data_IF_106078156031
#
_entry.id   IF_106078156031
#
_cell.length_a   1.000
_cell.length_b   1.000
_cell.length_c   1.000
_cell.angle_alpha   90.00
_cell.angle_beta   90.00
_cell.angle_gamma   90.00
#
_symmetry.space_group_name_H-M   'P 1'
#
loop_
_entity.id
_entity.type
_entity.pdbx_description
1 polymer ?
#
# COMPACT_ATOMS: atom_id res chain seq x y z
N UNK A 1 19.21 14.45 2.53
CA UNK A 1 17.68 13.91 2.13
C UNK A 1 18.18 13.35 1.34
N UNK A 2 18.28 11.65 1.39
CA UNK A 2 17.85 10.80 0.09
C UNK A 2 16.81 11.46 -0.26
N UNK A 3 17.20 11.18 -2.05
CA UNK A 3 16.38 10.76 -2.55
C UNK A 3 15.97 9.67 -3.22
N UNK A 4 16.57 8.15 -3.25
CA UNK A 4 15.91 7.33 -3.45
C UNK A 4 15.69 6.48 -1.83
N UNK A 5 14.39 6.10 -1.99
CA UNK A 5 13.97 4.61 -1.31
C UNK A 5 14.10 3.32 -1.77
N UNK A 6 14.16 2.69 -0.74
CA UNK A 6 14.78 1.36 -1.25
C UNK A 6 13.40 0.15 -0.36
N UNK A 7 12.34 -0.30 -0.86
CA UNK A 7 11.56 -1.56 -0.24
C UNK A 7 12.05 -3.08 0.19
N UNK A 8 13.31 -3.37 1.11
CA UNK A 8 13.41 -4.52 1.14
C UNK A 8 14.11 -5.35 2.33
N UNK A 9 13.57 -6.35 2.35
CA UNK A 9 14.02 -7.27 3.67
C UNK A 9 14.46 -8.68 3.62
N UNK A 10 13.78 -9.20 2.44
CA UNK A 10 14.20 -10.94 2.54
C UNK A 10 15.15 -11.37 1.29
N UNK A 11 14.97 -10.43 0.13
CA UNK A 11 15.75 -10.90 -1.01
C UNK A 11 17.67 -10.61 -0.50
N UNK A 12 17.52 -9.70 0.45
CA UNK A 12 18.96 -9.35 0.03
C UNK A 12 18.98 -9.08 1.89
N UNK A 13 20.25 -9.13 2.75
CA UNK A 13 20.37 -8.22 3.97
C UNK A 13 20.47 -6.64 3.84
N UNK A 14 20.31 -6.33 4.86
CA UNK A 14 20.76 -4.38 4.84
C UNK A 14 21.82 -4.43 4.64
N UNK A 15 22.61 -5.25 5.19
CA UNK A 15 24.36 -5.09 5.61
C UNK A 15 24.96 -4.72 3.57
N UNK A 16 24.12 -5.77 3.42
CA UNK A 16 25.05 -5.95 1.91
C UNK A 16 24.11 -5.12 1.33
N UNK A 17 22.84 -4.89 1.06
CA UNK A 17 22.73 -3.46 0.37
C UNK A 17 23.01 -2.11 0.12
N UNK A 18 23.50 -2.34 1.89
CA UNK A 18 23.77 -0.57 1.95
C UNK A 18 25.51 0.00 1.55
N UNK A 19 26.04 -1.46 1.11
CA UNK A 19 27.65 -1.55 0.77
C UNK A 19 27.05 -1.13 -0.83
N UNK A 20 25.96 -1.92 -1.48
CA UNK A 20 26.16 -1.68 -3.16
C UNK A 20 25.31 -0.34 -3.45
N UNK A 21 24.39 0.28 -2.25
CA UNK A 21 23.69 1.39 -3.01
C UNK A 21 23.75 2.37 -1.61
N UNK A 22 24.79 2.76 -1.12
CA UNK A 22 24.96 3.58 0.56
C UNK A 22 23.66 5.04 0.53
N UNK A 23 23.24 5.68 -0.73
CA UNK A 23 23.24 6.89 -0.85
C UNK A 23 20.95 7.22 -1.03
N UNK A 24 20.84 6.08 -0.02
CA UNK A 24 19.49 5.23 -0.18
C UNK A 24 18.78 5.00 1.67
N UNK A 25 17.52 5.31 1.41
CA UNK A 25 16.64 5.20 2.70
C UNK A 25 16.28 3.72 2.20
N UNK A 26 16.32 3.28 3.23
CA UNK A 26 16.09 1.12 3.53
C UNK A 26 14.78 1.41 4.63
N UNK A 27 13.57 0.81 3.60
CA UNK A 27 12.50 0.32 4.42
C UNK A 27 12.36 -0.89 4.45
N UNK A 28 11.45 -2.01 5.19
CA UNK A 28 11.01 -2.92 5.32
C UNK A 28 9.87 -2.97 4.27
N UNK A 29 10.03 -4.80 3.53
CA UNK A 29 9.05 -4.75 2.46
C UNK A 29 7.57 -4.21 2.51
N UNK A 30 7.22 -3.46 0.93
CA UNK A 30 6.29 -2.30 0.88
C UNK A 30 5.32 -3.50 0.99
N UNK A 31 4.36 -2.19 1.42
CA UNK A 31 2.66 -2.68 1.75
C UNK A 31 2.01 -1.03 1.22
N UNK A 32 0.78 -1.95 1.04
CA UNK A 32 -0.55 -0.57 0.71
C UNK A 32 -0.32 0.49 1.77
N UNK A 33 -0.20 1.60 0.98
CA UNK A 33 -0.18 3.02 1.67
C UNK A 33 1.30 3.50 1.91
N UNK A 34 2.78 2.50 1.75
CA UNK A 34 3.38 3.14 1.60
C UNK A 34 4.36 3.96 0.52
N UNK A 35 3.87 3.65 -0.88
CA UNK A 35 4.27 4.61 -1.78
C UNK A 35 3.69 5.79 -1.67
N UNK A 36 2.23 6.07 -1.17
CA UNK A 36 1.92 7.83 -0.94
C UNK A 36 2.69 8.28 -0.02
N UNK A 37 3.29 7.45 0.85
CA UNK A 37 4.37 8.02 1.74
C UNK A 37 5.21 8.66 1.47
N UNK A 38 6.24 7.67 1.04
CA UNK A 38 7.08 8.00 0.00
C UNK A 38 6.98 8.94 -0.87
N UNK A 39 6.07 9.04 -1.71
CA UNK A 39 5.33 10.48 -2.06
C UNK A 39 5.65 11.90 -1.65
N UNK A 40 4.75 11.66 -0.35
CA UNK A 40 4.38 12.65 0.54
C UNK A 40 5.69 13.37 0.99
N UNK A 41 6.44 11.86 1.64
CA UNK A 41 8.38 12.58 1.81
C UNK A 41 9.20 13.31 1.08
N UNK A 42 9.07 13.01 -0.37
CA UNK A 42 9.56 13.86 -1.15
C UNK A 42 10.18 13.27 -2.10
N UNK A 43 10.83 11.83 -2.24
CA UNK A 43 11.15 10.76 -2.48
C UNK A 43 11.67 11.28 -4.58
N UNK A 44 12.37 10.92 -4.70
CA UNK A 44 12.40 11.30 -6.52
C UNK A 44 12.77 9.65 -7.44
N UNK A 45 12.88 8.76 -6.14
CA UNK A 45 13.41 7.18 -7.12
C UNK A 45 12.81 6.39 -5.59
N UNK A 46 11.98 5.26 -6.11
CA UNK A 46 11.30 4.34 -5.52
C UNK A 46 11.54 2.84 -5.85
N UNK A 47 12.35 2.06 -5.23
CA UNK A 47 12.73 1.03 -5.36
C UNK A 47 11.80 0.07 -4.32
N UNK A 48 11.35 -0.98 -5.45
CA UNK A 48 10.61 -2.37 -4.83
C UNK A 48 11.18 -3.37 -5.34
N UNK A 49 11.91 -4.14 -3.88
CA UNK A 49 12.17 -5.40 -4.06
C UNK A 49 11.45 -6.18 -3.36
N UNK A 50 11.52 -6.00 -2.35
CA UNK A 50 10.04 -7.15 -1.06
C UNK A 50 8.83 -6.12 -1.04
N UNK A 51 8.07 -7.20 -0.86
CA UNK A 51 6.27 -6.66 -0.27
C UNK A 51 5.58 -7.66 0.41
N UNK A 52 4.87 -7.08 0.87
CA UNK A 52 4.16 -8.22 2.07
C UNK A 52 2.69 -7.68 1.41
N UNK A 53 2.34 -9.20 1.76
CA UNK A 53 0.44 -9.68 0.93
C UNK A 53 -0.06 -10.69 2.04
N UNK A 54 0.71 -11.29 3.50
CA UNK A 54 -0.25 -12.06 4.02
C UNK A 54 -0.96 -11.42 5.33
N UNK A 55 -0.77 -10.81 5.91
CA UNK A 55 -1.49 -10.19 7.35
C UNK A 55 -1.55 -8.89 6.93
N UNK A 56 -1.18 -8.04 5.86
CA UNK A 56 -1.12 -6.61 5.54
C UNK A 56 -1.52 -6.78 3.72
N UNK A 57 -2.32 -5.84 3.27
CA UNK A 57 -2.37 -5.90 1.86
C UNK A 57 -1.24 -5.38 1.19
N UNK A 58 -1.05 -6.03 0.11
CA UNK A 58 -0.32 -5.52 -0.43
C UNK A 58 -0.08 -4.46 -1.44
N UNK A 59 1.27 -3.92 -2.07
CA UNK A 59 1.59 -2.70 -2.73
C UNK A 59 0.36 -2.67 -3.65
N UNK A 60 -0.58 -1.86 -4.03
CA UNK A 60 -1.31 -1.32 -5.13
C UNK A 60 -1.00 -0.62 -6.21
N UNK A 61 -1.50 -1.31 -7.44
CA UNK A 61 -1.18 -0.66 -8.47
C UNK A 61 -0.95 0.72 -8.93
N UNK A 62 -2.10 1.03 -8.32
CA UNK A 62 -2.85 2.66 -8.62
C UNK A 62 -1.57 3.48 -7.67
N UNK A 63 -1.49 3.12 -6.52
CA UNK A 63 -0.16 3.60 -5.91
C UNK A 63 0.81 3.85 -6.48
N UNK A 64 1.30 2.80 -7.45
CA UNK A 64 2.42 3.12 -8.22
C UNK A 64 2.26 3.99 -9.38
N UNK A 65 1.36 3.35 -9.74
CA UNK A 65 1.17 4.58 -11.15
C UNK A 65 0.67 6.17 -10.82
N UNK A 66 0.21 6.14 -9.57
CA UNK A 66 0.22 7.66 -8.72
C UNK A 66 1.63 8.44 -8.63
N UNK A 67 2.27 7.21 -7.93
CA UNK A 67 4.37 8.06 -7.98
C UNK A 67 4.39 8.33 -9.61
N UNK A 68 4.33 7.60 -10.98
CA UNK A 68 4.61 7.64 -12.02
C UNK A 68 3.81 9.10 -12.24
N UNK A 69 2.81 9.10 -12.23
CA UNK A 69 2.32 10.64 -12.47
C UNK A 69 2.79 11.37 -12.17
N UNK A 70 3.53 11.19 -11.03
CA UNK A 70 3.86 12.17 -9.91
C UNK A 70 5.94 12.69 -10.71
N UNK A 71 6.25 12.09 -11.72
CA UNK A 71 7.07 11.76 -12.40
C UNK A 71 8.21 10.87 -11.23
N UNK A 72 7.61 10.32 -10.50
CA UNK A 72 8.89 9.50 -9.76
C UNK A 72 9.31 8.55 -10.51
N UNK A 73 10.57 8.10 -10.59
CA UNK A 73 11.26 7.01 -10.89
C UNK A 73 11.63 5.58 -10.25
N UNK A 74 10.19 4.76 -10.80
CA UNK A 74 9.93 3.47 -10.03
C UNK A 74 10.61 3.11 -10.50
N UNK A 75 11.57 1.88 -9.85
CA UNK A 75 12.16 0.08 -10.11
C UNK A 75 11.64 -0.98 -9.51
N UNK A 76 11.84 -1.91 -10.32
CA UNK A 76 11.47 -3.26 -9.41
C UNK A 76 12.00 -3.99 -9.82
N UNK A 77 12.36 -5.04 -8.83
CA UNK A 77 13.30 -6.66 -9.03
C UNK A 77 12.91 -7.61 -8.13
N UNK A 78 13.39 -8.87 -8.24
CA UNK A 78 13.52 -9.62 -7.51
C UNK A 78 12.32 -10.67 -6.99
N UNK A 79 11.46 -9.84 -5.97
CA UNK A 79 10.08 -10.29 -5.56
C UNK A 79 8.90 -9.94 -6.22
N UNK A 80 8.34 -9.33 -4.94
CA UNK A 80 6.92 -8.99 -5.46
C UNK A 80 7.20 -7.44 -6.79
N UNK A 81 8.53 -6.43 -6.35
CA UNK A 81 8.95 -5.79 -7.14
C UNK A 81 9.26 -6.01 -8.82
N UNK A 82 9.70 -7.13 -8.82
CA UNK A 82 9.69 -7.62 -10.47
C UNK A 82 8.49 -8.08 -11.09
N UNK A 83 7.64 -8.13 -10.22
CA UNK A 83 5.69 -8.58 -10.79
C UNK A 83 5.58 -7.61 -10.73
N UNK A 84 5.12 -6.47 -10.07
CA UNK A 84 4.81 -4.95 -10.25
C UNK A 84 5.08 -4.13 -11.63
N UNK A 85 6.80 -4.66 -11.68
CA UNK A 85 7.04 -4.05 -12.93
C UNK A 85 6.92 -4.55 -14.23
N UNK A 86 6.53 -5.77 -14.31
CA UNK A 86 6.06 -6.30 -15.16
C UNK A 86 4.93 -6.05 -15.65
N UNK A 87 3.95 -5.82 -14.43
CA UNK A 87 2.70 -5.20 -14.41
C UNK A 87 2.51 -3.96 -14.96
N UNK A 88 3.66 -2.96 -14.88
CA UNK A 88 3.04 -1.31 -14.87
C UNK A 88 4.77 -1.16 -15.84
N UNK A 89 5.14 -2.05 -16.52
CA UNK A 89 6.16 -1.64 -17.41
C UNK A 89 5.80 -0.42 -18.66
N UNK A 90 4.44 -0.92 -19.29
CA UNK A 90 3.92 -0.09 -20.28
C UNK A 90 3.39 1.16 -19.52
N UNK A 91 3.08 1.59 -18.24
CA UNK A 91 3.04 3.12 -17.89
C UNK A 91 4.46 3.58 -17.02
N UNK A 92 5.51 3.05 -17.28
CA UNK A 92 7.17 3.24 -16.98
C UNK A 92 7.46 2.88 -16.12
N UNK A 93 6.78 2.12 -14.78
CA UNK A 93 7.80 1.71 -14.23
C UNK A 93 8.77 0.37 -14.73
N UNK A 94 9.78 0.67 -14.26
CA UNK A 94 11.22 -0.27 -14.80
C UNK A 94 11.21 -1.42 -14.04
N UNK A 95 11.64 -2.50 -14.87
CA UNK A 95 11.76 -3.53 -14.39
C UNK A 95 13.67 -4.08 -14.47
N UNK A 96 14.08 -4.62 -13.78
CA UNK A 96 15.11 -5.58 -13.56
C UNK A 96 15.62 -6.58 -12.72
N UNK A 97 16.51 -7.24 -13.95
CA UNK A 97 16.66 -8.54 -13.45
C UNK A 97 16.68 -9.52 -14.07
N UNK A 98 16.48 -11.26 -14.20
CA UNK A 98 15.82 -12.48 -14.47
C UNK A 98 14.15 -12.43 -14.09
N UNK A 99 14.28 -12.05 -13.27
CA UNK A 99 12.80 -12.16 -12.34
C UNK A 99 11.67 -11.49 -13.18
N UNK A 100 11.87 -10.24 -13.25
CA UNK A 100 11.31 -9.70 -13.60
C UNK A 100 11.01 -9.80 -14.92
N UNK A 101 12.21 -10.02 -15.98
CA UNK A 101 12.28 -10.83 -17.59
C UNK A 101 11.04 -11.52 -17.84
N UNK A 102 11.75 -12.69 -17.04
CA UNK A 102 10.60 -14.01 -16.97
C UNK A 102 9.08 -13.58 -16.66
N UNK A 103 8.76 -12.86 -15.64
CA UNK A 103 7.31 -12.49 -15.77
C UNK A 103 7.12 -11.46 -17.06
N UNK A 104 7.56 -10.31 -17.53
CA UNK A 104 7.18 -9.61 -18.82
C UNK A 104 7.42 -10.62 -19.90
N UNK A 105 7.74 -11.58 -20.37
CA UNK A 105 7.95 -12.36 -21.26
C UNK A 105 6.96 -13.19 -21.01
N UNK A 106 6.26 -13.38 -19.82
CA UNK A 106 5.06 -14.79 -19.58
C UNK A 106 5.44 -15.96 -19.28
N UNK A 107 6.70 -16.07 -19.10
CA UNK A 107 7.50 -17.41 -18.56
C UNK A 107 7.03 -18.04 -17.84
N UNK A 108 6.65 -16.76 -16.70
CA UNK A 108 6.17 -17.51 -15.32
C UNK A 108 5.01 -16.43 -15.26
N UNK A 109 4.07 -16.44 -14.14
CA UNK A 109 2.79 -16.23 -14.03
C UNK A 109 2.13 -15.92 -12.81
N UNK A 110 2.58 -16.77 -12.19
CA UNK A 110 2.09 -17.37 -10.31
C UNK A 110 2.91 -15.83 -9.35
N UNK A 111 2.12 -16.10 -8.55
CA UNK A 111 2.67 -15.37 -7.42
C UNK A 111 3.22 -16.53 -6.54
N UNK A 112 3.11 -18.06 -6.68
CA UNK A 112 4.23 -19.07 -5.73
C UNK A 112 5.68 -19.15 -6.19
N UNK A 113 5.73 -18.23 -7.56
CA UNK A 113 7.38 -18.33 -7.97
C UNK A 113 8.18 -17.28 -6.70
N UNK A 114 7.49 -15.98 -6.61
CA UNK A 114 8.22 -14.86 -5.63
C UNK A 114 8.03 -15.06 -4.11
N UNK A 115 6.67 -15.60 -4.31
CA UNK A 115 5.90 -15.64 -2.39
C UNK A 115 6.90 -16.55 -1.55
N UNK A 116 6.71 -16.47 -0.42
CA UNK A 116 7.45 -17.30 0.54
C UNK A 116 6.14 -16.69 1.74
N UNK A 117 6.94 -17.31 2.80
CA UNK A 117 6.71 -17.03 4.22
C UNK A 117 7.98 -16.63 4.77
N UNK A 118 7.74 -15.47 5.50
CA UNK A 118 8.58 -15.04 6.15
C UNK A 118 8.81 -14.72 7.62
N UNK A 119 9.40 -15.05 8.93
CA UNK A 119 9.40 -14.30 10.27
C UNK A 119 10.38 -14.22 10.65
N UNK A 120 10.68 -12.69 11.07
CA UNK A 120 11.29 -11.68 11.47
C UNK A 120 12.58 -12.07 12.71
N UNK A 121 11.51 -13.04 13.38
CA UNK A 121 11.78 -13.22 14.85
C UNK A 121 12.93 -14.44 14.99
N UNK A 122 12.94 -15.71 13.92
CA UNK A 122 13.88 -16.56 14.19
C UNK A 122 14.47 -16.38 12.53
N UNK A 123 14.41 -15.06 11.64
CA UNK A 123 14.92 -15.02 10.48
C UNK A 123 15.17 -16.08 9.51
N UNK A 124 13.60 -17.05 9.40
CA UNK A 124 13.75 -18.24 8.83
C UNK A 124 12.70 -17.97 7.78
N UNK A 125 12.80 -18.13 6.23
CA UNK A 125 12.03 -17.81 4.98
C UNK A 125 12.05 -19.13 4.63
N UNK A 126 11.22 -19.09 3.70
CA UNK A 126 10.45 -20.75 3.01
C UNK A 126 11.33 -19.97 1.60
N UNK A 127 11.25 -21.24 0.60
CA UNK A 127 12.18 -21.17 -0.31
C UNK A 127 11.01 -20.76 -1.83
N UNK A 128 11.15 -19.82 -2.41
CA UNK A 128 10.60 -19.17 -3.75
C UNK A 128 10.93 -19.97 -4.52
N UNK A 129 9.39 -20.36 -5.61
CA UNK A 129 10.04 -21.29 -6.47
C UNK A 129 10.87 -20.76 -7.86
N UNK A 130 10.69 -19.84 -8.09
CA UNK A 130 11.45 -19.26 -8.73
C UNK A 130 12.93 -19.66 -8.82
N UNK A 131 13.31 -20.01 -7.66
CA UNK A 131 14.97 -20.00 -7.44
C UNK A 131 15.20 -21.46 -7.57
N UNK A 132 13.95 -22.24 -7.44
CA UNK A 132 14.18 -23.77 -7.74
C UNK A 132 13.97 -24.14 -9.21
N UNK A 133 13.10 -23.37 -9.78
CA UNK A 133 13.20 -23.26 -11.51
C UNK A 133 14.24 -23.05 -12.33
N UNK A 134 14.72 -21.61 -11.56
CA UNK A 134 16.22 -21.29 -12.37
C UNK A 134 17.27 -22.26 -12.07
N UNK A 135 17.48 -23.45 -10.83
CA UNK A 135 18.29 -24.11 -10.47
C UNK A 135 18.16 -25.70 -11.60
N UNK A 136 16.91 -25.81 -11.61
CA UNK A 136 16.73 -26.94 -12.92
C UNK A 136 16.96 -26.60 -13.53
N UNK A 137 16.97 -25.27 -14.22
CA UNK A 137 17.52 -25.30 -15.61
C UNK A 137 18.44 -25.20 -16.02
N UNK A 138 19.46 -24.33 -15.09
CA UNK A 138 20.95 -24.46 -15.01
C UNK A 138 21.25 -25.87 -15.09
N UNK A 139 20.95 -27.14 -14.17
CA UNK A 139 20.95 -28.34 -14.11
C UNK A 139 20.87 -28.92 -15.84
N UNK A 140 20.03 -28.55 -16.80
CA UNK A 140 19.96 -29.10 -17.92
C UNK A 140 18.61 -30.69 -17.81
N UNK A 141 18.33 -30.73 -16.39
CA UNK A 141 17.75 -32.02 -16.69
C UNK A 141 16.91 -32.35 -16.99
N UNK A 142 16.81 -34.13 -17.50
CA UNK A 142 15.05 -34.43 -18.60
C UNK A 142 14.10 -34.23 -18.10
N UNK A 143 13.62 -33.85 -17.15
CA UNK A 143 12.18 -33.57 -16.27
C UNK A 143 12.08 -32.68 -15.21
N UNK A 144 12.40 -31.41 -15.83
CA UNK A 144 12.37 -30.66 -15.26
C UNK A 144 11.45 -29.94 -14.88
N UNK A 145 10.16 -29.78 -15.54
CA UNK A 145 8.76 -29.59 -15.43
C UNK A 145 7.97 -30.52 -14.32
N UNK A 146 8.37 -31.74 -14.72
CA UNK A 146 7.67 -33.07 -13.48
C UNK A 146 7.98 -32.81 -12.23
N UNK A 147 9.26 -32.59 -12.18
CA UNK A 147 9.63 -32.09 -10.54
C UNK A 147 9.77 -31.09 -10.45
N UNK A 148 9.65 -29.65 -11.17
CA UNK A 148 9.17 -28.05 -10.66
C UNK A 148 7.14 -28.56 -10.00
N UNK A 149 6.65 -29.14 -11.07
CA UNK A 149 5.39 -29.01 -10.40
C UNK A 149 5.26 -30.27 -9.15
N UNK A 150 6.08 -31.15 -8.91
CA UNK A 150 5.94 -31.88 -7.77
C UNK A 150 6.28 -30.94 -7.01
N UNK A 151 6.99 -30.09 -6.86
CA UNK A 151 7.73 -29.04 -5.56
C UNK A 151 6.77 -27.86 -5.53
N UNK A 152 6.30 -27.62 -6.58
CA UNK A 152 4.98 -26.64 -6.84
C UNK A 152 4.17 -26.80 -5.81
N UNK A 153 3.67 -28.15 -6.05
CA UNK A 153 2.69 -28.81 -4.99
C UNK A 153 2.41 -28.31 -3.71
N UNK A 154 3.80 -28.27 -3.13
CA UNK A 154 4.60 -27.72 -1.63
C UNK A 154 3.75 -26.22 -1.65
N UNK A 155 2.72 -25.93 -0.80
CA UNK A 155 1.83 -24.66 -0.38
C UNK A 155 3.43 -23.58 0.04
N UNK A 156 3.20 -22.25 -0.69
CA UNK A 156 4.31 -21.25 -0.46
C UNK A 156 4.90 -21.78 0.85
N UNK A 157 4.04 -21.34 1.87
CA UNK A 157 4.21 -21.28 3.10
C UNK A 157 4.86 -22.04 3.83
N UNK A 158 5.32 -23.62 3.57
CA UNK A 158 5.70 -24.75 3.88
C UNK A 158 6.71 -25.32 2.90
N UNK A 159 7.24 -24.43 2.16
CA UNK A 159 8.13 -24.68 0.87
C UNK A 159 10.03 -24.93 1.35
N UNK A 160 9.89 -25.79 2.59
CA UNK A 160 10.97 -26.35 3.30
C UNK A 160 11.86 -26.72 2.42
N UNK A 161 13.24 -27.24 2.94
CA UNK A 161 14.78 -27.61 1.63
C UNK A 161 13.60 -29.21 2.58
N UNK A 162 13.33 -29.65 4.05
CA UNK A 162 13.03 -30.79 4.82
C UNK A 162 11.68 -31.11 3.90
N UNK A 163 10.38 -30.30 3.46
CA UNK A 163 9.43 -30.63 2.57
C UNK A 163 9.91 -31.07 1.03
N UNK A 164 10.57 -30.22 0.58
CA UNK A 164 11.31 -30.61 -0.55
C UNK A 164 11.67 -32.28 -0.73
N UNK A 165 12.40 -32.16 0.13
CA UNK A 165 13.10 -33.58 -0.33
C UNK A 165 12.33 -35.08 0.18
N UNK A 166 11.11 -34.81 0.67
CA UNK A 166 10.02 -35.82 0.41
C UNK A 166 9.61 -36.00 -0.78
N UNK A 167 9.51 -34.83 -1.40
CA UNK A 167 8.39 -34.33 -3.18
C UNK A 167 9.37 -34.74 -4.41
N UNK A 168 11.00 -35.50 -3.78
CA UNK A 168 11.72 -35.93 -5.11
C UNK A 168 13.02 -36.66 -4.73
N UNK A 169 13.16 -37.03 -5.60
CA UNK A 169 14.11 -38.58 -5.19
C UNK A 169 15.71 -38.40 -4.59
N UNK A 170 15.98 -38.78 -3.75
CA UNK A 170 17.83 -37.80 -2.59
C UNK A 170 18.31 -37.76 -3.59
N UNK A 171 18.70 -38.51 -4.68
CA UNK A 171 19.67 -37.69 -5.44
C UNK A 171 19.53 -36.30 -6.27
N UNK A 172 18.12 -36.05 -6.62
CA UNK A 172 17.41 -35.09 -6.85
C UNK A 172 17.47 -33.84 -6.24
N UNK A 173 17.20 -34.14 -4.92
CA UNK A 173 17.20 -33.09 -3.91
C UNK A 173 18.98 -32.65 -3.48
N UNK A 174 19.98 -33.64 -3.24
CA UNK A 174 21.16 -33.23 -2.98
C UNK A 174 21.95 -32.22 -4.73
N UNK A 175 21.03 -32.84 -5.57
CA UNK A 175 21.60 -31.82 -6.72
C UNK A 175 21.21 -30.45 -6.90
N UNK A 176 19.81 -30.26 -6.82
CA UNK A 176 18.75 -28.83 -6.36
C UNK A 176 19.59 -28.45 -5.40
N UNK A 177 19.80 -28.93 -4.13
CA UNK A 177 20.44 -28.08 -2.76
C UNK A 177 21.83 -27.70 -3.25
N UNK A 178 22.77 -28.50 -3.68
CA UNK A 178 24.09 -27.82 -3.81
C UNK A 178 24.17 -26.95 -4.83
N UNK A 179 23.15 -27.04 -6.39
CA UNK A 179 22.94 -26.32 -7.16
C UNK A 179 22.26 -24.66 -6.83
N UNK A 180 21.73 -24.84 -5.70
CA UNK A 180 20.29 -23.59 -5.33
C UNK A 180 21.30 -22.18 -5.98
N UNK A 181 20.15 -21.87 -6.86
CA UNK A 181 20.54 -20.21 -7.23
C UNK A 181 19.53 -19.34 -6.32
N UNK A 182 20.06 -18.53 -5.56
CA UNK A 182 19.53 -17.36 -4.95
C UNK A 182 18.90 -16.22 -5.82
N UNK A 183 17.81 -16.41 -7.17
CA UNK A 183 17.84 -15.28 -8.22
C UNK A 183 17.29 -14.27 -7.47
N UNK A 184 16.41 -14.21 -6.65
CA UNK A 184 15.78 -12.91 -5.84
C UNK A 184 17.38 -12.08 -5.40
N UNK A 185 18.06 -12.45 -4.52
CA UNK A 185 19.33 -11.70 -4.23
C UNK A 185 20.44 -11.54 -5.73
N UNK A 186 20.38 -12.65 -6.36
CA UNK A 186 21.35 -11.92 -7.56
C UNK A 186 20.26 -10.16 -8.18
N UNK A 187 19.25 -10.80 -8.12
CA UNK A 187 18.41 -9.47 -8.67
C UNK A 187 18.84 -8.28 -8.22
N UNK A 188 18.22 -8.21 -6.58
CA UNK A 188 18.52 -7.08 -6.06
C UNK A 188 19.90 -6.80 -6.21
N UNK A 189 20.72 -7.36 -5.65
CA UNK A 189 22.37 -7.22 -5.89
C UNK A 189 22.24 -6.14 -7.64
N UNK A 190 21.96 -6.83 -8.38
CA UNK A 190 22.33 -6.31 -9.82
C UNK A 190 21.54 -4.92 -9.62
N UNK A 191 20.31 -4.57 -8.98
CA UNK A 191 19.35 -3.42 -9.28
C UNK A 191 20.23 -2.62 -8.33
N UNK A 192 20.36 -2.82 -7.49
CA UNK A 192 20.98 -1.49 -6.52
C UNK A 192 22.84 -1.24 -6.93
N UNK A 193 23.43 -2.05 -7.63
CA UNK A 193 24.73 -1.52 -8.21
C UNK A 193 24.32 -1.07 -9.44
N UNK A 194 23.31 -0.98 -10.07
CA UNK A 194 23.49 -0.27 -11.36
C UNK A 194 22.80 0.96 -11.08
N UNK A 195 21.73 1.10 -9.84
CA UNK A 195 21.15 2.27 -9.63
C UNK A 195 21.93 3.19 -9.16
N UNK A 196 23.42 2.61 -8.43
CA UNK A 196 24.76 2.98 -7.94
C UNK A 196 25.56 3.83 -8.64
N UNK A 197 25.64 3.27 -10.36
CA UNK A 197 26.01 3.80 -11.32
C UNK A 197 25.39 4.78 -12.13
N UNK A 198 23.85 5.33 -11.87
CA UNK A 198 23.08 5.69 -12.42
C UNK A 198 22.54 7.19 -11.57
N UNK A 199 22.98 8.42 -12.20
CA UNK A 199 22.81 9.58 -11.94
C UNK A 199 20.80 9.58 -12.18
N UNK A 200 20.16 10.22 -11.21
CA UNK A 200 18.47 10.59 -11.34
C UNK A 200 18.59 11.46 -12.42
N UNK A 201 17.43 10.94 -13.42
CA UNK A 201 17.03 12.07 -14.38
C UNK A 201 16.79 13.18 -13.63
N UNK A 202 17.26 14.32 -14.31
CA UNK A 202 17.18 15.62 -13.74
C UNK A 202 15.88 16.42 -14.03
N UNK A 203 14.85 15.42 -14.88
CA UNK A 203 13.59 15.29 -15.58
C UNK A 203 12.76 15.99 -14.24
N UNK A 204 12.69 15.16 -12.71
CA UNK A 204 12.43 15.09 -11.82
C UNK A 204 12.60 16.21 -10.76
N UNK A 205 13.62 17.39 -11.71
CA UNK A 205 13.56 18.24 -10.45
C UNK A 205 12.21 19.56 -10.30
N UNK A 206 11.45 19.97 -11.79
CA UNK A 206 11.02 20.63 -11.24
C UNK A 206 9.35 20.15 -11.71
N UNK A 207 8.89 19.43 -10.45
CA UNK A 207 8.11 19.00 -10.04
C UNK A 207 6.51 19.98 -10.01
N UNK A 208 6.62 20.87 -11.12
CA UNK A 208 5.49 21.68 -11.30
C UNK A 208 4.06 20.39 -11.08
N UNK A 209 4.02 20.21 -9.67
CA UNK A 209 3.13 18.84 -10.01
C UNK A 209 1.47 19.03 -10.63
N UNK A 210 1.67 18.42 -11.89
CA UNK A 210 0.42 18.78 -12.78
C UNK A 210 -0.88 18.12 -11.44
N UNK A 211 -1.38 19.21 -11.28
CA UNK A 211 -2.98 19.39 -10.71
C UNK A 211 -3.66 17.91 -11.05
N UNK A 212 -3.10 16.53 -10.14
CA UNK A 212 -4.09 15.75 -10.79
C UNK A 212 -5.78 15.39 -10.09
N UNK A 213 -6.99 14.55 -10.75
CA UNK A 213 -7.82 14.07 -10.60
C UNK A 213 -7.68 13.09 -10.19
N UNK A 214 -7.85 12.73 -8.67
CA UNK A 214 -7.92 11.43 -7.98
C UNK A 214 -9.97 10.60 -7.86
N UNK A 215 -9.18 9.73 -8.67
CA UNK A 215 -10.48 8.92 -8.25
C UNK A 215 -10.90 8.51 -6.86
N UNK A 216 -12.27 8.34 -6.62
CA UNK A 216 -13.08 8.01 -5.27
C UNK A 216 -12.14 7.14 -4.50
N UNK A 217 -11.73 6.01 -4.97
CA UNK A 217 -10.47 4.89 -4.44
C UNK A 217 -9.39 5.63 -4.11
N UNK A 218 -8.61 6.20 -4.63
CA UNK A 218 -7.43 6.64 -4.11
C UNK A 218 -7.59 7.76 -3.55
N UNK A 219 -8.68 8.55 -3.19
CA UNK A 219 -8.85 9.64 -1.98
C UNK A 219 -9.31 9.01 -1.07
N UNK A 220 -10.12 7.83 -0.50
CA UNK A 220 -10.32 7.08 0.71
C UNK A 220 -8.60 6.56 0.30
N UNK A 221 -8.15 5.91 0.00
CA UNK A 221 -6.47 5.70 -0.14
C UNK A 221 -6.13 6.27 0.69
N UNK A 222 -5.28 7.74 0.41
CA UNK A 222 -5.20 8.70 0.70
C UNK A 222 -5.36 9.27 2.33
N UNK A 223 -6.79 9.24 2.63
CA UNK A 223 -7.34 9.57 3.90
C UNK A 223 -6.57 8.50 4.51
N UNK A 224 -6.89 7.03 4.48
CA UNK A 224 -6.89 5.74 5.35
C UNK A 224 -5.17 5.95 5.60
N UNK A 225 -4.55 6.67 4.91
CA UNK A 225 -2.73 6.39 4.67
C UNK A 225 -2.52 7.39 5.60
N UNK A 226 -2.75 8.59 5.14
CA UNK A 226 -1.93 9.62 5.57
C UNK A 226 -2.75 10.52 6.70
N UNK A 227 -4.10 10.63 6.33
CA UNK A 227 -4.90 11.85 7.87
C UNK A 227 -6.36 11.84 6.97
N UNK A 228 -7.32 12.19 7.62
CA UNK A 228 -8.40 12.33 7.46
C UNK A 228 -8.43 13.90 6.88
N UNK A 229 -9.78 14.11 5.87
CA UNK A 229 -9.83 15.61 5.10
C UNK A 229 -10.20 16.68 5.85
N UNK A 230 -11.28 16.06 7.00
CA UNK A 230 -11.65 16.96 7.99
C UNK A 230 -10.90 17.54 8.65
N UNK A 231 -9.43 16.92 8.46
CA UNK A 231 -8.42 17.42 9.84
C UNK A 231 -7.57 18.87 9.03
N UNK A 232 -7.68 18.93 7.64
CA UNK A 232 -6.99 19.42 6.95
C UNK A 232 -7.76 20.27 5.96
N UNK A 233 -8.93 20.35 5.93
CA UNK A 233 -9.85 20.97 5.47
C UNK A 233 -9.96 22.92 5.97
N UNK A 234 -9.92 23.87 5.03
CA UNK A 234 -9.69 25.29 4.79
C UNK A 234 -11.03 25.53 6.15
N UNK A 235 -10.68 26.42 7.55
CA UNK A 235 -11.65 26.48 8.09
C UNK A 235 -12.28 28.21 7.29
N UNK A 236 -13.69 28.22 7.96
CA UNK A 236 -14.11 29.63 7.40
C UNK A 236 -14.82 29.93 8.77
N UNK A 237 -14.70 31.10 8.47
CA UNK A 237 -14.40 32.58 9.91
C UNK A 237 -15.99 33.21 9.42
N UNK A 238 -16.97 32.63 9.13
CA UNK A 238 -18.11 33.01 8.94
C UNK A 238 -19.21 33.28 10.45
N UNK A 239 -19.92 34.06 10.48
CA UNK A 239 -20.47 34.70 11.67
C UNK A 239 -22.04 34.23 11.65
N UNK A 240 -22.81 34.15 10.50
CA UNK A 240 -24.07 34.30 10.62
C UNK A 240 -24.33 32.73 10.03
N UNK A 241 -25.18 32.23 10.87
CA UNK A 241 -25.28 30.32 10.22
C UNK A 241 -26.82 30.61 11.20
N UNK A 242 -27.54 29.32 10.25
CA UNK A 242 -28.98 28.71 11.24
C UNK A 242 -29.15 27.42 11.57
N UNK A 243 -27.83 26.86 11.44
CA UNK A 243 -27.70 25.38 11.99
C UNK A 243 -27.51 25.59 13.12
N UNK A 244 -28.18 24.38 14.02
CA UNK A 244 -28.18 24.21 15.27
C UNK A 244 -27.12 24.06 15.81
N UNK A 245 -27.06 24.60 16.88
CA UNK A 245 -25.39 24.40 17.31
C UNK A 245 -25.17 23.15 17.75
N UNK A 246 -26.52 22.28 18.72
CA UNK A 246 -26.12 20.74 19.09
C UNK A 246 -25.72 19.74 18.12
N UNK A 247 -26.46 20.32 16.89
CA UNK A 247 -25.50 19.58 15.45
C UNK A 247 -24.42 19.63 14.76
N UNK A 248 -23.88 20.13 15.41
CA UNK A 248 -22.30 21.03 15.18
C UNK A 248 -21.23 20.20 16.16
N UNK A 249 -21.81 20.54 17.34
CA UNK A 249 -21.61 19.55 18.81
C UNK A 249 -21.18 18.25 18.42
N UNK A 250 -22.03 17.57 18.21
CA UNK A 250 -22.14 15.93 17.58
C UNK A 250 -21.73 15.78 16.85
N UNK A 251 -21.56 16.63 15.88
CA UNK A 251 -20.09 16.09 14.57
C UNK A 251 -18.59 16.51 15.44
N UNK A 252 -18.37 17.34 15.97
CA UNK A 252 -16.82 17.78 16.46
C UNK A 252 -16.57 16.39 17.37
N UNK A 253 -17.61 15.72 18.21
CA UNK A 253 -17.58 14.54 19.00
C UNK A 253 -17.19 13.32 18.02
N UNK A 254 -17.87 13.37 17.36
CA UNK A 254 -18.28 12.17 16.42
C UNK A 254 -16.58 11.90 15.71
N UNK A 255 -16.45 13.51 15.08
CA UNK A 255 -14.78 13.40 14.72
C UNK A 255 -14.06 13.48 15.50
N UNK A 256 -13.75 13.43 16.59
CA UNK A 256 -12.78 13.51 17.68
C UNK A 256 -12.20 14.76 17.58
N UNK A 257 -13.46 16.10 16.80
CA UNK A 257 -12.15 17.71 16.47
C UNK A 257 -12.37 18.19 18.24
N UNK A 258 -11.41 19.14 18.36
CA UNK A 258 -11.69 19.91 19.65
C UNK A 258 -12.57 20.60 19.68
N UNK A 259 -13.11 20.79 20.50
CA UNK A 259 -14.74 21.60 20.93
C UNK A 259 -14.03 23.68 20.68
N UNK A 260 -13.00 24.16 19.97
CA UNK A 260 -12.64 25.48 19.92
C UNK A 260 -14.17 26.15 19.69
N UNK A 261 -14.30 27.40 20.30
CA UNK A 261 -15.40 28.24 19.33
C UNK A 261 -14.64 28.51 17.65
N UNK A 262 -13.60 28.32 17.41
CA UNK A 262 -13.35 28.05 15.79
C UNK A 262 -14.00 26.93 15.56
N UNK A 263 -14.20 25.86 15.94
CA UNK A 263 -14.59 24.34 15.48
C UNK A 263 -15.93 24.82 15.20
N UNK A 264 -16.73 25.27 16.43
CA UNK A 264 -18.08 25.19 16.44
C UNK A 264 -18.78 25.84 15.57
N UNK A 265 -17.92 26.92 15.08
CA UNK A 265 -18.48 27.76 13.87
C UNK A 265 -18.59 27.46 12.85
N UNK A 266 -17.08 27.07 12.47
CA UNK A 266 -17.10 26.29 10.90
C UNK A 266 -17.52 25.32 10.37
N UNK A 267 -17.98 24.43 11.52
CA UNK A 267 -19.08 22.74 11.51
C UNK A 267 -20.57 23.73 11.52
N UNK A 268 -20.79 24.35 12.32
CA UNK A 268 -22.18 25.24 11.97
C UNK A 268 -22.76 25.29 10.68
N UNK A 269 -21.38 26.30 10.22
CA UNK A 269 -21.26 27.08 8.74
C UNK A 269 -21.28 25.63 7.50
N UNK A 270 -20.60 24.98 7.63
CA UNK A 270 -21.02 23.93 6.80
C UNK A 270 -22.11 22.77 6.86
N UNK A 271 -22.93 22.69 8.32
CA UNK A 271 -24.18 21.99 8.19
C UNK A 271 -25.28 22.98 7.76
N UNK A 272 -24.78 24.12 7.64
CA UNK A 272 -26.09 25.09 7.33
C UNK A 272 -25.95 25.25 5.71
N UNK A 273 -24.88 25.05 4.86
CA UNK A 273 -24.56 24.42 3.38
C UNK A 273 -25.00 23.41 2.72
N UNK A 274 -24.74 21.77 4.13
CA UNK A 274 -25.45 20.92 3.64
C UNK A 274 -26.49 20.98 3.62
N UNK A 275 -27.69 21.71 4.43
CA UNK A 275 -29.05 21.42 4.65
C UNK A 275 -29.67 22.41 3.17
N UNK A 276 -29.01 23.14 2.68
CA UNK A 276 -29.27 23.84 1.38
C UNK A 276 -29.15 22.52 -0.11
N UNK A 277 -28.40 21.64 0.47
CA UNK A 277 -28.62 20.67 -0.25
C UNK A 277 -30.09 19.54 -0.94
N UNK A 278 -29.85 20.08 -2.41
CA UNK A 278 -31.24 19.00 -2.78
C UNK A 278 -30.77 17.20 -2.66
N UNK A 279 -29.90 16.51 -1.78
CA UNK A 279 -29.25 15.30 -2.04
C UNK A 279 -30.27 14.63 -1.23
N UNK A 280 -30.73 13.72 -1.14
CA UNK A 280 -31.78 12.49 -0.40
C UNK A 280 -30.85 11.65 -0.23
N UNK A 281 -30.12 11.25 0.88
CA UNK A 281 -29.45 9.66 1.41
C UNK A 281 -30.46 8.85 1.64
N UNK A 282 -30.44 7.70 1.18
CA UNK A 282 -31.54 6.35 1.39
C UNK A 282 -31.11 5.70 2.54
N UNK A 283 -31.99 5.28 3.14
CA UNK A 283 -32.24 4.45 4.51
C UNK A 283 -30.68 3.37 4.35
N UNK A 284 -30.88 2.57 3.07
CA UNK A 284 -30.00 1.67 2.79
C UNK A 284 -28.75 2.38 2.38
N UNK A 285 -28.26 3.34 1.87
CA UNK A 285 -27.34 3.90 1.82
C UNK A 285 -26.29 4.70 3.44
N UNK A 286 -27.73 4.93 4.19
CA UNK A 286 -27.46 5.80 5.76
C UNK A 286 -26.50 4.56 6.31
N UNK A 287 -27.36 3.21 6.32
CA UNK A 287 -26.96 1.93 7.19
C UNK A 287 -25.67 1.71 6.36
N UNK A 288 -25.29 1.61 5.03
CA UNK A 288 -23.95 1.23 4.81
C UNK A 288 -23.01 2.01 4.89
N UNK A 289 -23.37 3.20 5.51
CA UNK A 289 -22.17 3.99 5.81
C UNK A 289 -22.14 4.20 6.96
N UNK A 290 -23.13 3.84 7.79
CA UNK A 290 -22.76 3.81 9.80
C UNK A 290 -21.97 2.35 9.19
N UNK A 291 -22.33 1.30 8.69
CA UNK A 291 -21.09 0.03 8.97
C UNK A 291 -20.05 -0.05 8.64
N UNK A 292 -19.99 0.77 7.57
CA UNK A 292 -18.17 1.01 6.75
C UNK A 292 -17.14 2.00 7.89
N UNK A 293 -18.39 3.02 8.83
CA UNK A 293 -18.02 3.49 9.78
C UNK A 293 -17.20 3.09 11.22
N UNK A 294 -18.38 1.82 11.00
CA UNK A 294 -17.96 0.82 12.24
C UNK A 294 -16.77 0.24 12.14
N UNK A 295 -16.50 -0.49 11.09
CA UNK A 295 -15.72 -1.65 10.27
C UNK A 295 -14.38 -0.50 10.39
N UNK A 296 -14.11 0.62 10.11
CA UNK A 296 -13.24 1.72 10.15
C UNK A 296 -12.32 1.87 11.75
N UNK A 297 -12.98 1.94 12.72
CA UNK A 297 -13.40 1.89 13.94
C UNK A 297 -12.85 0.92 14.78
N UNK A 298 -13.46 -0.20 14.02
CA UNK A 298 -13.40 -1.81 15.23
C UNK A 298 -14.62 -1.93 15.73
N UNK A 299 -15.63 -1.21 15.40
CA UNK A 299 -17.11 -1.32 16.18
C UNK A 299 -18.18 -2.32 15.65
N UNK A 300 -18.01 -3.05 15.37
CA UNK A 300 -18.28 -4.32 15.12
C UNK A 300 -19.33 -5.00 15.61
N UNK A 301 -19.42 -5.16 17.06
CA UNK A 301 -20.65 -5.45 17.75
C UNK A 301 -21.54 -3.97 18.32
N UNK A 302 -22.32 -4.75 18.48
CA UNK A 302 -23.31 -4.00 18.44
C UNK A 302 -23.50 -2.83 20.15
N UNK A 303 -22.68 -3.87 21.19
CA UNK A 303 -22.21 -3.74 22.25
C UNK A 303 -21.16 -1.87 22.41
N UNK A 304 -20.12 -2.42 21.58
CA UNK A 304 -19.22 -2.39 21.38
C UNK A 304 -19.54 -0.25 20.69
N UNK A 305 -20.53 -0.61 19.66
CA UNK A 305 -20.31 0.73 19.02
C UNK A 305 -21.70 1.44 20.10
N UNK A 306 -22.33 0.99 20.72
CA UNK A 306 -23.39 1.87 21.86
C UNK A 306 -22.13 2.38 23.19
N UNK A 307 -21.00 1.47 23.58
CA UNK A 307 -20.70 1.67 24.40
C UNK A 307 -19.35 2.83 24.06
N UNK A 308 -18.91 3.14 22.93
CA UNK A 308 -18.53 3.78 22.04
C UNK A 308 -19.09 5.61 21.98
N UNK A 309 -20.02 5.28 21.62
CA UNK A 309 -21.32 6.12 21.30
C UNK A 309 -21.52 7.40 23.12
N UNK A 310 -21.87 5.88 24.32
CA UNK A 310 -21.72 6.56 25.51
C UNK A 310 -20.53 7.35 25.89
N UNK A 311 -19.45 6.84 25.42
CA UNK A 311 -17.78 7.32 25.64
C UNK A 311 -17.77 8.70 25.33
N UNK A 312 -18.17 8.95 23.90
CA UNK A 312 -18.14 10.37 22.50
C UNK A 312 -19.15 11.07 23.68
N UNK A 313 -19.77 10.58 24.27
CA UNK A 313 -21.36 11.81 24.84
C UNK A 313 -22.13 12.04 23.69
N UNK A 314 -22.91 10.52 22.92
CA UNK A 314 -23.40 10.68 21.72
C UNK A 314 -24.85 9.92 21.86
N UNK A 315 -25.07 9.28 22.82
CA UNK A 315 -25.56 7.95 23.18
C UNK A 315 -27.16 8.24 23.17
N UNK A 316 -27.33 9.87 23.77
CA UNK A 316 -28.70 10.75 24.03
C UNK A 316 -29.14 11.27 22.51
N UNK A 317 -28.01 11.55 21.23
CA UNK A 317 -28.26 12.22 20.60
C UNK A 317 -29.05 11.73 19.50
N UNK A 318 -29.63 12.57 18.41
CA UNK A 318 -30.33 11.92 17.28
C UNK A 318 -29.42 11.03 16.33
N UNK A 319 -29.25 10.26 16.54
CA UNK A 319 -28.14 9.18 15.69
C UNK A 319 -28.41 9.08 14.27
N UNK A 320 -29.49 9.25 13.64
CA UNK A 320 -30.34 9.18 12.61
C UNK A 320 -29.54 10.47 11.74
N UNK A 321 -30.00 12.08 12.28
CA UNK A 321 -29.60 12.81 12.03
C UNK A 321 -28.12 13.08 12.21
N UNK A 322 -26.94 12.91 13.20
CA UNK A 322 -25.82 12.80 13.07
C UNK A 322 -25.19 11.85 11.98
N UNK A 323 -25.75 10.88 12.01
CA UNK A 323 -25.00 10.18 10.92
C UNK A 323 -25.40 10.57 8.86
N UNK A 324 -26.46 11.08 9.35
CA UNK A 324 -26.92 12.08 8.05
C UNK A 324 -26.18 13.00 7.68
N UNK A 325 -25.53 13.99 8.92
CA UNK A 325 -24.82 15.39 8.76
C UNK A 325 -23.81 14.88 8.84
N UNK A 326 -23.24 13.61 9.21
CA UNK A 326 -21.75 12.91 8.52
C UNK A 326 -21.82 12.54 7.50
N UNK A 327 -22.41 11.82 6.80
CA UNK A 327 -22.44 10.96 5.51
C UNK A 327 -22.68 12.36 4.53
N UNK A 328 -23.41 13.12 4.35
CA UNK A 328 -23.52 14.82 3.75
C UNK A 328 -22.11 15.41 3.83
N UNK A 329 -21.50 15.49 4.68
CA UNK A 329 -20.25 16.11 5.56
C UNK A 329 -19.02 15.78 4.43
N UNK A 330 -18.90 14.42 4.78
CA UNK A 330 -18.10 13.40 3.91
C UNK A 330 -18.31 13.72 2.38
N UNK A 331 -19.18 13.38 2.17
CA UNK A 331 -19.15 13.50 0.41
C UNK A 331 -19.15 14.99 0.18
N UNK A 332 -19.48 16.37 0.85
CA UNK A 332 -19.15 17.12 0.66
C UNK A 332 -17.52 17.63 0.32
N UNK A 333 -16.83 17.18 1.67
CA UNK A 333 -15.29 16.93 1.63
C UNK A 333 -14.80 16.58 0.68
N UNK A 334 -15.15 15.02 0.41
CA UNK A 334 -14.12 14.13 -0.88
C UNK A 334 -14.62 15.02 -1.80
N UNK A 335 -15.57 16.03 -2.26
CA UNK A 335 -15.78 16.67 -3.65
C UNK A 335 -14.99 17.82 -3.58
N UNK A 336 -15.21 18.76 -3.02
CA UNK A 336 -14.54 20.15 -2.86
C UNK A 336 -13.06 20.21 -2.19
N UNK A 337 -12.82 19.02 -1.41
CA UNK A 337 -11.36 19.00 -0.67
C UNK A 337 -10.12 19.18 -2.34
N UNK A 338 -9.33 19.92 -2.10
CA UNK A 338 -8.06 19.81 -3.02
C UNK A 338 -7.10 18.36 -2.44
N UNK A 339 -7.36 17.06 -2.84
CA UNK A 339 -6.24 15.66 -2.58
C UNK A 339 -4.60 16.30 -2.85
N UNK A 340 -4.61 17.22 -3.93
CA UNK A 340 -3.13 17.43 -4.38
C UNK A 340 -2.46 18.09 -3.89
N UNK A 341 -3.05 18.85 -2.25
CA UNK A 341 -2.38 19.10 -0.87
C UNK A 341 -2.04 18.32 -0.26
N UNK A 342 -1.98 16.82 -0.43
CA UNK A 342 -1.82 16.20 0.41
C UNK A 342 0.03 15.77 0.55
N UNK A 343 0.47 16.11 -0.93
CA UNK A 343 1.56 16.13 -1.38
C UNK A 343 2.34 17.31 -0.92
N UNK A 344 1.66 18.43 -1.63
CA UNK A 344 2.30 20.22 -1.47
C UNK A 344 3.78 20.25 -0.30
#
# INVERSE_FOLDING_TARGET
>A
MHETVVFLETSLTYQEAIHLLPHAMYLPSIKKGDVLKAIKAGYKRIVIIDGNFSWVPSVWHKEILTALDYGIEVWGAASMGALRAAELDSFGMRGHGRIYEMYKNEEVDGDDEVAIAYSKFNNVQTIPLINIRLTLERLNSINNETVLNSIRSIFYAERTWVKIARHVSEDLYHLIKSNYIDAKKEDAKSLLLSLNQQHILSTVSDLNRKKREFTLFEKKLIESTLSSVWLRAPMHEQTECSASQQRAENILKLLSIPETKKNRIHYQYLLSLLDQQTYAITEYELIYQVEQFREEHNLLKGEDFFNWLKDMGLHESNLEQLFTDYVKLMKHLIITYDFNSYFN
#
